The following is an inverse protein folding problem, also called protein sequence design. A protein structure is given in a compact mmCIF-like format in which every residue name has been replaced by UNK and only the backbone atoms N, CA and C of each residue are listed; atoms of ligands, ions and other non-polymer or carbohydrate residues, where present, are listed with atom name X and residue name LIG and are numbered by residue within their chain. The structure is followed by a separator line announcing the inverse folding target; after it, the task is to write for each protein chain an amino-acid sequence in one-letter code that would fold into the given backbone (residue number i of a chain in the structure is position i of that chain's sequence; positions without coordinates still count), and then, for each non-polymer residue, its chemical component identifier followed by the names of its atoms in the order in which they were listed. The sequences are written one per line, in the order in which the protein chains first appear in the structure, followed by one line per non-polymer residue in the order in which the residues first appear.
data_IF_567232410637
#
_entry.id   IF_567232410637
#
_cell.length_a   1.000
_cell.length_b   1.000
_cell.length_c   1.000
_cell.angle_alpha   90.00
_cell.angle_beta   90.00
_cell.angle_gamma   90.00
#
_symmetry.space_group_name_H-M   'P 1'
#
loop_
_entity.id
_entity.type
_entity.pdbx_description
1 polymer ?
#
# COMPACT_ATOMS: atom_id res chain seq x y z
N UNK A 1 29.81 -17.55 6.76
CA UNK A 1 30.52 -17.67 5.34
C UNK A 1 30.36 -16.75 4.24
N UNK A 2 31.21 -15.81 4.23
CA UNK A 2 32.41 -15.57 4.08
C UNK A 2 32.68 -15.20 2.42
N UNK A 3 32.57 -13.84 2.18
CA UNK A 3 33.26 -12.83 1.18
C UNK A 3 33.50 -11.51 1.61
N UNK A 4 33.81 -10.39 2.13
CA UNK A 4 35.38 -9.85 1.69
C UNK A 4 34.75 -8.46 1.74
N UNK A 5 34.86 -7.83 2.61
CA UNK A 5 35.49 -6.23 1.68
C UNK A 5 36.29 -5.79 2.63
N UNK A 6 37.57 -5.13 2.50
CA UNK A 6 38.48 -4.19 2.64
C UNK A 6 38.95 -3.64 2.10
N UNK A 7 39.25 -2.71 1.72
CA UNK A 7 40.57 -1.16 1.86
C UNK A 7 41.66 -1.33 2.10
N UNK A 8 42.56 -0.91 0.92
CA UNK A 8 43.84 -0.83 0.62
C UNK A 8 44.28 1.08 0.90
N UNK A 9 44.89 1.04 1.96
CA UNK A 9 45.58 2.82 1.52
C UNK A 9 47.01 2.96 1.72
N UNK A 10 47.61 3.83 0.91
CA UNK A 10 48.83 4.50 1.24
C UNK A 10 49.97 3.72 1.54
N UNK A 11 51.22 3.74 1.07
CA UNK A 11 52.38 3.07 1.32
C UNK A 11 53.50 4.34 0.73
N UNK A 12 54.18 5.19 1.69
CA UNK A 12 54.91 6.66 1.29
C UNK A 12 56.60 5.35 1.13
N UNK A 13 57.56 5.37 0.42
CA UNK A 13 58.98 5.79 0.25
C UNK A 13 60.07 6.03 1.02
N UNK A 14 60.48 6.05 1.64
CA UNK A 14 62.06 6.35 2.31
C UNK A 14 63.59 6.13 1.58
N UNK A 15 63.77 6.66 1.17
CA UNK A 15 65.27 6.10 0.81
C UNK A 15 66.38 7.83 1.40
N UNK A 16 67.32 7.17 2.37
CA UNK A 16 68.24 8.24 2.77
C UNK A 16 69.75 8.28 2.33
N UNK A 17 70.29 9.75 1.96
CA UNK A 17 71.73 10.40 2.49
C UNK A 17 72.47 9.23 2.07
N UNK A 18 73.88 9.27 1.20
CA UNK A 18 74.89 10.62 1.75
C UNK A 18 76.06 10.73 0.45
N UNK A 19 76.88 12.34 0.64
CA UNK A 19 77.84 12.42 0.06
C UNK A 19 78.45 12.52 -0.60
N UNK A 20 79.19 13.98 -1.04
CA UNK A 20 80.41 14.72 -1.41
C UNK A 20 81.49 14.48 -3.08
N UNK A 21 81.50 15.38 -4.07
CA UNK A 21 82.39 15.85 -4.24
C UNK A 21 82.50 16.98 -5.62
N UNK A 22 82.91 18.09 -6.04
CA UNK A 22 82.78 18.94 -7.03
C UNK A 22 83.98 18.50 -7.79
N UNK A 23 84.31 18.86 -9.17
CA UNK A 23 84.51 20.38 -9.58
C UNK A 23 83.94 20.82 -11.27
N UNK A 24 84.36 21.74 -11.20
CA UNK A 24 84.64 22.62 -12.90
C UNK A 24 83.81 23.16 -14.07
N UNK A 25 83.14 24.22 -13.46
CA UNK A 25 82.85 25.06 -14.48
C UNK A 25 83.56 25.07 -15.97
N UNK A 26 82.51 25.12 -17.10
CA UNK A 26 82.89 25.66 -18.20
C UNK A 26 81.93 26.66 -18.65
N UNK A 27 81.80 27.68 -18.72
CA UNK A 27 81.10 28.81 -18.97
C UNK A 27 80.88 28.76 -20.53
N UNK A 28 79.67 28.75 -21.51
CA UNK A 28 79.33 29.66 -22.80
C UNK A 28 77.97 29.85 -22.68
N UNK A 29 77.96 31.14 -23.42
CA UNK A 29 77.05 31.94 -22.67
C UNK A 29 75.87 31.57 -24.19
N UNK A 30 74.45 31.97 -23.23
CA UNK A 30 73.23 31.72 -23.77
C UNK A 30 73.15 32.39 -24.50
N UNK A 31 72.89 32.47 -26.24
CA UNK A 31 72.06 33.71 -27.23
C UNK A 31 70.89 32.92 -26.93
N UNK A 32 70.08 33.57 -26.05
CA UNK A 32 68.90 33.76 -26.41
C UNK A 32 68.60 33.70 -27.88
N UNK A 33 67.45 32.19 -28.16
CA UNK A 33 66.40 32.62 -29.61
C UNK A 33 65.85 32.09 -28.96
N UNK A 34 64.54 33.32 -28.56
CA UNK A 34 63.56 33.97 -27.90
C UNK A 34 63.15 34.15 -29.78
N UNK A 35 62.47 32.62 -30.37
CA UNK A 35 61.52 33.26 -31.51
C UNK A 35 60.32 32.14 -30.94
N UNK A 36 59.46 32.99 -30.02
CA UNK A 36 57.77 32.91 -29.52
C UNK A 36 57.36 32.23 -31.41
N UNK A 37 56.45 31.11 -31.49
CA UNK A 37 55.78 30.44 -32.13
C UNK A 37 55.05 31.57 -32.26
N UNK A 38 54.85 32.47 -33.34
CA UNK A 38 53.96 33.59 -34.00
C UNK A 38 52.46 33.64 -32.81
N UNK A 39 52.62 34.98 -32.34
CA UNK A 39 51.49 35.88 -31.21
C UNK A 39 50.99 36.61 -32.89
N UNK A 40 50.13 35.52 -33.43
CA UNK A 40 48.79 35.90 -34.43
C UNK A 40 47.80 36.01 -33.44
N UNK A 41 46.63 36.43 -32.86
CA UNK A 41 45.79 36.38 -32.51
C UNK A 41 45.16 35.93 -33.70
N UNK A 42 44.80 34.88 -33.87
CA UNK A 42 44.28 34.13 -35.06
C UNK A 42 42.06 35.06 -34.44
N UNK A 43 42.02 35.43 -35.77
CA UNK A 43 40.47 36.10 -35.42
C UNK A 43 39.55 34.76 -34.77
N UNK A 44 38.95 34.89 -34.42
CA UNK A 44 38.03 34.12 -33.69
C UNK A 44 36.90 33.43 -34.57
N UNK A 45 36.94 32.35 -35.00
CA UNK A 45 35.72 32.54 -35.97
C UNK A 45 34.35 31.90 -35.71
N UNK A 46 33.21 32.05 -36.28
CA UNK A 46 32.13 31.08 -35.27
C UNK A 46 32.13 29.74 -35.70
N UNK A 47 31.14 29.26 -34.59
CA UNK A 47 30.83 28.00 -34.60
C UNK A 47 30.04 27.67 -35.57
N UNK A 48 29.79 26.37 -36.51
CA UNK A 48 28.43 25.81 -37.39
C UNK A 48 28.42 24.28 -36.07
N UNK A 49 26.53 24.69 -36.38
CA UNK A 49 25.63 23.71 -35.61
C UNK A 49 24.62 22.85 -36.40
N UNK A 50 24.78 21.47 -36.08
CA UNK A 50 23.90 20.73 -36.71
C UNK A 50 23.41 20.01 -36.15
N UNK A 51 21.94 19.39 -36.59
CA UNK A 51 21.18 18.80 -36.51
C UNK A 51 21.20 17.06 -36.76
N UNK A 52 21.01 16.11 -35.95
CA UNK A 52 21.58 14.62 -36.08
C UNK A 52 20.71 14.55 -36.90
N UNK A 53 18.96 14.88 -37.11
CA UNK A 53 18.12 14.49 -38.42
C UNK A 53 18.27 15.48 -39.41
N UNK A 54 19.06 14.91 -40.64
CA UNK A 54 18.85 16.07 -41.22
C UNK A 54 17.94 15.17 -42.77
N UNK A 55 16.20 15.73 -42.87
CA UNK A 55 15.52 15.77 -43.45
C UNK A 55 15.62 16.16 -44.70
N UNK A 56 15.88 15.21 -45.46
CA UNK A 56 15.67 15.60 -47.50
C UNK A 56 13.90 15.64 -47.29
N UNK A 57 13.15 15.77 -46.39
CA UNK A 57 12.00 15.55 -46.67
C UNK A 57 11.05 15.86 -45.18
N UNK A 58 9.59 15.92 -44.82
CA UNK A 58 8.98 16.00 -43.83
C UNK A 58 9.33 14.89 -42.18
N UNK A 59 9.67 15.29 -41.21
CA UNK A 59 9.72 14.38 -40.10
C UNK A 59 8.56 13.35 -40.07
N UNK A 60 8.61 12.51 -40.10
CA UNK A 60 7.08 11.95 -39.69
C UNK A 60 6.58 12.21 -38.32
N UNK A 61 5.50 12.43 -38.01
CA UNK A 61 4.92 12.47 -36.53
C UNK A 61 5.47 11.52 -35.60
N UNK A 62 5.77 12.62 -34.28
CA UNK A 62 6.24 11.37 -33.60
C UNK A 62 5.14 11.32 -32.21
N UNK A 63 6.20 11.31 -30.81
CA UNK A 63 5.48 11.44 -29.53
C UNK A 63 5.24 12.96 -29.35
N UNK A 64 4.58 13.60 -28.72
CA UNK A 64 4.88 14.88 -27.79
C UNK A 64 6.18 14.88 -26.78
N UNK A 65 6.63 13.36 -26.51
CA UNK A 65 7.97 13.90 -25.98
C UNK A 65 9.09 13.23 -26.99
N UNK A 66 10.00 14.06 -27.37
CA UNK A 66 11.07 13.62 -28.49
C UNK A 66 12.25 14.02 -27.47
N UNK A 67 13.06 13.30 -27.95
CA UNK A 67 14.55 13.53 -27.80
C UNK A 67 15.37 13.81 -29.07
N UNK A 68 15.83 15.64 -29.01
CA UNK A 68 16.45 15.81 -30.35
C UNK A 68 17.83 15.88 -29.64
N UNK A 69 18.77 15.52 -30.93
CA UNK A 69 20.53 15.83 -30.45
C UNK A 69 20.99 16.53 -31.81
N UNK A 70 21.89 17.03 -31.55
CA UNK A 70 22.69 17.88 -32.17
C UNK A 70 24.01 18.40 -31.48
N UNK A 71 25.17 19.09 -32.81
CA UNK A 71 26.71 18.75 -32.54
C UNK A 71 27.33 19.93 -33.10
N UNK A 72 28.41 20.55 -32.64
CA UNK A 72 28.40 21.61 -33.11
C UNK A 72 30.23 22.03 -33.69
N UNK A 73 30.88 22.34 -34.60
CA UNK A 73 31.81 22.33 -35.07
C UNK A 73 32.65 23.38 -35.16
N UNK A 74 33.91 23.80 -34.60
CA UNK A 74 34.46 25.15 -34.62
C UNK A 74 35.57 25.13 -35.15
N UNK A 75 35.75 26.10 -36.21
CA UNK A 75 37.05 25.51 -37.42
C UNK A 75 38.45 26.31 -36.65
N UNK A 76 38.40 26.84 -35.22
CA UNK A 76 39.72 27.08 -34.92
C UNK A 76 39.72 27.15 -33.15
N UNK A 77 39.12 26.43 -32.64
CA UNK A 77 38.73 26.20 -30.87
C UNK A 77 37.67 25.24 -30.59
N UNK A 78 37.23 25.03 -29.99
CA UNK A 78 36.23 24.02 -29.23
C UNK A 78 34.86 24.58 -28.89
N UNK A 79 33.95 23.69 -29.00
CA UNK A 79 32.49 24.00 -28.56
C UNK A 79 32.41 23.76 -26.88
N UNK A 80 32.13 25.28 -26.44
CA UNK A 80 31.96 25.31 -25.10
C UNK A 80 30.63 24.94 -24.25
N UNK A 81 29.25 25.06 -25.27
CA UNK A 81 28.05 24.40 -24.99
C UNK A 81 27.09 25.00 -26.38
N UNK A 82 25.61 25.02 -25.95
CA UNK A 82 24.62 25.08 -27.01
C UNK A 82 23.78 26.02 -26.49
N UNK A 83 22.77 26.94 -27.26
CA UNK A 83 21.71 27.56 -27.04
C UNK A 83 20.93 26.74 -27.34
N UNK A 84 19.82 26.42 -26.99
CA UNK A 84 18.63 25.70 -26.92
C UNK A 84 16.66 26.90 -27.20
N UNK A 85 16.14 26.41 -28.18
CA UNK A 85 14.85 27.77 -28.44
C UNK A 85 13.94 27.08 -29.37
N UNK A 86 12.39 27.17 -28.56
CA UNK A 86 11.44 26.58 -30.12
C UNK A 86 10.88 28.29 -30.26
N UNK A 87 11.16 29.07 -30.24
CA UNK A 87 10.53 30.03 -30.45
C UNK A 87 11.60 31.49 -31.09
N UNK A 88 12.74 30.75 -31.14
CA UNK A 88 13.54 31.52 -31.33
C UNK A 88 13.95 33.00 -30.36
N UNK A 89 13.36 33.11 -29.44
CA UNK A 89 13.20 34.55 -28.60
C UNK A 89 14.07 34.42 -27.21
N UNK A 90 13.21 33.18 -26.73
CA UNK A 90 13.92 32.53 -25.66
C UNK A 90 14.80 31.36 -25.29
N UNK A 91 16.07 31.50 -25.20
CA UNK A 91 17.31 30.43 -25.49
C UNK A 91 17.58 30.07 -23.90
N UNK A 92 17.56 28.49 -23.95
CA UNK A 92 18.07 27.97 -22.43
C UNK A 92 19.84 27.35 -23.22
N UNK A 93 20.39 27.68 -21.99
CA UNK A 93 22.08 26.95 -22.12
C UNK A 93 21.90 25.29 -21.86
N UNK A 94 22.92 24.26 -22.20
CA UNK A 94 23.30 23.19 -22.15
C UNK A 94 24.51 22.81 -22.67
N UNK A 95 25.13 22.21 -22.00
CA UNK A 95 26.59 21.15 -22.36
C UNK A 95 26.35 20.55 -23.11
N UNK A 96 25.16 19.74 -22.88
CA UNK A 96 25.03 18.45 -23.70
C UNK A 96 24.57 18.69 -24.83
N UNK A 97 24.71 17.05 -25.63
CA UNK A 97 24.44 17.14 -26.81
C UNK A 97 23.04 16.75 -27.89
N UNK A 98 22.39 16.04 -26.51
CA UNK A 98 20.69 16.19 -26.67
C UNK A 98 20.07 16.71 -25.29
N UNK A 99 19.08 16.07 -25.84
CA UNK A 99 17.98 16.67 -24.59
C UNK A 99 16.54 15.94 -24.81
N UNK A 100 15.71 16.02 -24.08
CA UNK A 100 14.31 15.53 -24.09
C UNK A 100 13.26 16.85 -23.93
N UNK A 101 12.44 16.87 -24.61
CA UNK A 101 11.96 17.76 -24.48
C UNK A 101 9.95 17.02 -23.99
N UNK A 102 9.41 17.35 -23.29
CA UNK A 102 8.18 17.35 -23.40
C UNK A 102 7.33 18.84 -23.57
N UNK A 103 6.20 18.24 -24.84
CA UNK A 103 6.10 19.45 -26.38
C UNK A 103 3.98 19.63 -25.63
N UNK A 104 3.69 20.71 -24.91
CA UNK A 104 2.20 20.33 -24.70
C UNK A 104 1.33 20.24 -25.60
N UNK A 105 0.47 20.59 -26.37
CA UNK A 105 -0.11 20.49 -27.33
C UNK A 105 -1.69 20.71 -27.46
N UNK A 106 -2.53 21.28 -28.38
CA UNK A 106 -3.62 21.37 -27.96
C UNK A 106 -4.46 20.86 -29.40
N UNK A 107 -5.03 19.39 -28.99
CA UNK A 107 -5.95 18.45 -29.83
C UNK A 107 -4.86 17.21 -30.41
N UNK A 108 -5.04 16.85 -31.39
CA UNK A 108 -4.73 15.63 -31.88
C UNK A 108 -3.43 15.45 -32.09
N UNK A 109 -2.50 17.24 -32.73
CA UNK A 109 -1.59 17.32 -33.53
C UNK A 109 -0.76 18.58 -33.71
N UNK A 110 0.56 18.67 -33.69
CA UNK A 110 0.87 19.86 -33.72
C UNK A 110 2.64 19.91 -34.42
N UNK A 111 2.99 21.14 -34.84
CA UNK A 111 4.55 20.93 -35.36
C UNK A 111 5.13 21.98 -34.45
N UNK A 112 5.92 21.28 -34.24
CA UNK A 112 7.15 22.61 -33.00
C UNK A 112 8.20 22.62 -34.05
N UNK A 113 9.18 24.16 -34.16
CA UNK A 113 10.02 24.65 -34.40
C UNK A 113 11.25 24.65 -33.33
N UNK A 114 12.47 23.66 -33.73
CA UNK A 114 13.48 23.87 -32.71
C UNK A 114 14.55 24.50 -33.52
N UNK A 115 15.44 25.22 -32.60
CA UNK A 115 16.73 25.90 -32.84
C UNK A 115 17.83 25.70 -32.10
N UNK A 116 18.87 25.39 -32.83
CA UNK A 116 20.30 24.96 -31.68
C UNK A 116 20.96 25.94 -32.02
N UNK A 117 21.97 26.82 -31.28
CA UNK A 117 23.49 27.23 -31.93
C UNK A 117 24.32 27.04 -30.56
N UNK A 118 25.70 26.64 -31.22
CA UNK A 118 26.57 26.19 -30.47
C UNK A 118 27.38 27.95 -30.20
N UNK A 119 28.46 27.41 -29.10
CA UNK A 119 29.09 28.51 -28.00
C UNK A 119 30.14 27.86 -28.30
N UNK A 120 31.19 28.49 -28.65
CA UNK A 120 32.64 28.31 -28.56
C UNK A 120 33.40 28.32 -27.53
N UNK A 121 34.69 28.25 -27.06
CA UNK A 121 34.93 28.67 -26.28
C UNK A 121 35.44 30.15 -25.68
N UNK A 122 35.42 30.85 -26.60
CA UNK A 122 36.06 32.07 -27.03
C UNK A 122 34.45 33.25 -26.68
N UNK A 123 33.38 32.76 -26.89
CA UNK A 123 31.80 33.25 -26.47
C UNK A 123 31.21 33.65 -27.67
N UNK A 124 31.59 33.33 -29.23
CA UNK A 124 30.92 33.69 -30.08
C UNK A 124 30.33 32.78 -30.21
N UNK A 125 28.91 32.70 -30.92
CA UNK A 125 27.59 31.96 -31.32
C UNK A 125 27.17 31.88 -32.74
N UNK A 126 27.05 30.64 -33.46
CA UNK A 126 26.70 30.47 -34.52
C UNK A 126 25.68 31.17 -35.06
N UNK A 127 25.95 31.98 -36.02
CA UNK A 127 24.65 32.81 -36.28
C UNK A 127 23.83 32.56 -37.60
N UNK A 128 23.78 31.52 -37.62
CA UNK A 128 23.17 30.93 -38.28
C UNK A 128 22.68 28.96 -37.36
N UNK A 129 21.64 29.54 -36.59
CA UNK A 129 21.40 28.13 -35.63
C UNK A 129 20.78 27.27 -36.75
N UNK A 130 21.06 25.85 -36.27
CA UNK A 130 20.28 25.30 -37.10
C UNK A 130 18.94 25.06 -36.68
N UNK A 131 18.05 24.76 -37.34
CA UNK A 131 16.21 24.59 -37.13
C UNK A 131 15.99 23.32 -37.79
N UNK A 132 14.89 22.89 -37.02
CA UNK A 132 13.74 22.03 -38.13
C UNK A 132 12.42 21.93 -37.47
N UNK A 133 11.70 21.32 -38.39
CA UNK A 133 9.93 21.36 -38.15
C UNK A 133 9.77 19.72 -36.85
N UNK A 134 9.31 19.80 -36.20
CA UNK A 134 8.92 18.40 -35.26
C UNK A 134 7.23 18.40 -35.36
N UNK A 135 6.92 17.33 -36.28
CA UNK A 135 5.36 17.31 -36.05
C UNK A 135 5.35 15.98 -35.04
N UNK A 136 4.48 16.38 -34.06
CA UNK A 136 3.97 15.56 -33.14
C UNK A 136 2.47 15.45 -32.86
N UNK A 137 2.16 13.80 -32.48
CA UNK A 137 0.97 13.41 -32.33
C UNK A 137 0.57 13.28 -30.73
N UNK A 138 -0.88 13.49 -30.45
CA UNK A 138 -1.05 13.17 -29.17
C UNK A 138 -1.67 11.80 -29.03
N UNK A 139 -1.08 10.92 -27.98
CA UNK A 139 -1.42 9.48 -28.00
C UNK A 139 -2.23 9.30 -27.02
N UNK A 140 -3.51 8.98 -26.89
CA UNK A 140 -4.32 8.55 -25.82
C UNK A 140 -3.63 8.03 -24.17
N UNK A 141 -3.90 8.09 -23.41
CA UNK A 141 -3.66 7.47 -22.17
C UNK A 141 -4.41 6.38 -22.15
N UNK A 142 -3.92 5.44 -20.93
CA UNK A 142 -4.48 3.94 -20.86
C UNK A 142 -4.77 3.93 -18.72
N UNK A 143 -5.45 3.44 -18.35
CA UNK A 143 -5.75 3.03 -17.66
C UNK A 143 -6.11 1.06 -17.00
N UNK A 144 -5.40 0.74 -15.97
CA UNK A 144 -5.47 -0.21 -15.54
C UNK A 144 -6.01 -0.77 -13.73
N UNK A 145 -6.55 -1.42 -13.53
CA UNK A 145 -6.30 -2.03 -11.92
C UNK A 145 -5.74 -2.73 -11.38
N UNK A 146 -4.52 -1.66 -10.33
CA UNK A 146 -4.09 -2.52 -9.83
C UNK A 146 -3.96 -3.93 -9.73
N UNK A 147 -3.22 -4.82 -9.88
CA UNK A 147 -3.49 -6.27 -9.45
C UNK A 147 -3.06 -6.96 -8.28
N UNK A 148 -4.39 -7.56 -7.59
CA UNK A 148 -4.05 -7.63 -6.31
C UNK A 148 -5.30 -6.96 -5.60
N UNK A 149 -6.02 -6.38 -6.02
CA UNK A 149 -6.54 -5.15 -5.60
C UNK A 149 -8.02 -5.38 -6.18
N UNK A 150 -8.58 -6.22 -6.52
CA UNK A 150 -9.59 -7.13 -7.14
C UNK A 150 -10.65 -6.93 -5.70
N UNK A 151 -11.81 -6.36 -5.96
CA UNK A 151 -12.87 -6.38 -4.76
C UNK A 151 -13.63 -7.94 -4.87
N UNK A 152 -14.03 -8.67 -3.20
CA UNK A 152 -14.73 -9.71 -3.54
C UNK A 152 -16.25 -9.90 -4.38
N UNK A 153 -16.83 -11.06 -4.27
CA UNK A 153 -17.81 -10.84 -5.40
C UNK A 153 -18.87 -10.30 -3.99
N UNK A 154 -18.51 -9.62 -2.62
CA UNK A 154 -19.78 -9.45 -2.10
C UNK A 154 -19.26 -8.39 -0.87
N UNK A 155 -19.39 -7.62 -0.82
CA UNK A 155 -19.03 -6.37 -0.15
C UNK A 155 -20.59 -5.79 1.24
N UNK A 156 -20.29 -5.02 1.93
CA UNK A 156 -21.14 -3.82 2.32
C UNK A 156 -20.91 -2.66 1.24
N UNK A 157 -21.68 -1.69 1.95
CA UNK A 157 -21.55 -0.30 1.27
C UNK A 157 -20.43 0.09 1.02
N UNK A 158 -19.26 -0.26 1.14
CA UNK A 158 -18.14 0.02 0.61
C UNK A 158 -17.00 -0.33 0.09
N UNK A 159 -16.18 0.01 -0.52
CA UNK A 159 -15.53 -0.42 -2.26
C UNK A 159 -14.97 0.51 -2.60
N UNK A 160 -12.91 -0.22 -2.31
CA UNK A 160 -12.07 0.69 -2.64
C UNK A 160 -11.43 0.09 -4.28
N UNK A 161 -10.82 0.51 -4.80
CA UNK A 161 -10.18 0.86 -5.97
C UNK A 161 -9.01 1.31 -6.58
N UNK A 162 -8.36 0.33 -6.94
CA UNK A 162 -6.59 1.34 -7.12
C UNK A 162 -6.10 1.13 -8.33
N UNK A 163 -5.80 1.78 -9.05
CA UNK A 163 -5.29 2.09 -10.33
C UNK A 163 -4.44 3.02 -11.01
N UNK A 164 -3.55 1.95 -11.71
CA UNK A 164 -2.65 2.57 -12.53
C UNK A 164 -2.70 3.35 -14.17
N UNK A 165 -2.61 4.52 -14.18
CA UNK A 165 -2.76 5.17 -15.26
C UNK A 165 -1.15 5.37 -16.14
N UNK A 166 -1.12 5.09 -17.29
CA UNK A 166 0.03 5.43 -18.29
C UNK A 166 0.27 6.23 -19.42
N UNK A 167 0.61 6.76 -19.97
CA UNK A 167 0.53 7.54 -20.68
C UNK A 167 2.04 7.58 -22.23
N UNK A 168 1.55 7.43 -23.59
CA UNK A 168 2.72 7.31 -24.33
C UNK A 168 3.36 8.70 -23.61
N UNK A 169 2.90 9.86 -24.36
CA UNK A 169 3.57 10.85 -24.30
C UNK A 169 4.24 11.68 -23.12
N UNK A 170 4.34 10.62 -21.72
CA UNK A 170 4.74 11.12 -20.56
C UNK A 170 3.49 10.96 -19.65
N UNK A 171 4.13 10.37 -18.45
CA UNK A 171 3.18 10.05 -17.06
C UNK A 171 2.25 11.23 -16.77
N UNK A 172 3.30 12.68 -16.95
CA UNK A 172 2.21 13.39 -16.63
C UNK A 172 1.80 14.62 -17.64
N UNK A 173 1.00 14.03 -18.74
CA UNK A 173 -0.12 14.08 -19.47
C UNK A 173 -0.77 13.68 -18.90
N UNK A 174 -1.04 13.03 -17.57
CA UNK A 174 -2.88 12.23 -17.19
C UNK A 174 -3.15 13.42 -16.57
N UNK A 175 -4.02 14.62 -17.50
CA UNK A 175 -4.82 15.68 -16.41
C UNK A 175 -5.79 15.32 -15.40
N UNK A 176 -6.10 14.20 -15.79
CA UNK A 176 -7.63 13.54 -14.54
C UNK A 176 -8.01 11.77 -14.71
N UNK A 177 -8.63 11.49 -14.14
CA UNK A 177 -9.68 9.72 -14.03
C UNK A 177 -10.96 10.18 -14.34
N UNK A 178 -11.95 9.43 -14.65
CA UNK A 178 -13.15 9.74 -14.79
C UNK A 178 -13.85 8.55 -14.14
N UNK A 179 -14.16 8.62 -13.00
CA UNK A 179 -15.49 7.21 -13.21
C UNK A 179 -16.93 7.25 -12.64
N UNK A 180 -17.44 6.20 -12.76
CA UNK A 180 -18.76 5.97 -12.60
C UNK A 180 -19.23 4.61 -12.01
N UNK A 181 -20.31 4.80 -10.99
CA UNK A 181 -20.99 3.32 -10.89
C UNK A 181 -22.43 3.19 -11.59
N UNK A 182 -22.04 1.77 -12.16
CA UNK A 182 -23.63 1.09 -12.86
C UNK A 182 -23.87 2.16 -14.58
N UNK A 183 -22.91 2.85 -14.76
CA UNK A 183 -23.61 3.96 -15.51
C UNK A 183 -22.06 4.19 -16.61
N UNK A 184 -21.96 4.05 -18.13
CA UNK A 184 -20.89 4.95 -18.94
C UNK A 184 -21.44 6.25 -19.37
N UNK A 185 -22.10 6.83 -18.68
CA UNK A 185 -22.69 7.76 -20.12
C UNK A 185 -22.04 9.20 -18.63
N UNK A 186 -22.59 9.49 -17.58
CA UNK A 186 -22.10 9.93 -16.52
C UNK A 186 -20.97 9.61 -15.47
N UNK A 187 -19.95 10.51 -15.84
CA UNK A 187 -18.86 10.15 -15.34
C UNK A 187 -18.42 11.32 -14.61
N UNK A 188 -17.63 11.18 -13.02
CA UNK A 188 -16.95 12.00 -12.42
C UNK A 188 -15.85 12.34 -12.12
N UNK A 189 -15.12 13.37 -12.22
CA UNK A 189 -13.72 13.50 -12.14
C UNK A 189 -13.41 13.60 -10.64
N UNK A 190 -11.62 13.35 -10.60
CA UNK A 190 -10.94 13.13 -9.81
C UNK A 190 -9.73 13.47 -9.90
N UNK A 191 -8.84 14.48 -9.82
CA UNK A 191 -7.42 14.71 -10.49
C UNK A 191 -6.55 13.30 -10.57
N UNK A 192 -5.75 13.75 -11.44
CA UNK A 192 -4.48 12.92 -11.69
C UNK A 192 -3.61 12.12 -10.54
N UNK A 193 -3.45 13.15 -8.99
CA UNK A 193 -2.57 12.18 -8.29
C UNK A 193 -3.63 11.47 -7.26
N UNK A 194 -4.89 11.18 -7.62
CA UNK A 194 -5.70 9.86 -6.87
C UNK A 194 -5.67 8.97 -7.88
N UNK A 195 -5.31 7.69 -7.32
CA UNK A 195 -5.14 6.59 -7.98
C UNK A 195 -5.60 5.48 -7.16
N UNK A 196 -6.03 5.49 -6.04
CA UNK A 196 -7.28 5.11 -5.05
C UNK A 196 -8.17 6.00 -4.84
N UNK A 197 -9.36 5.20 -4.26
CA UNK A 197 -10.72 5.47 -3.96
C UNK A 197 -11.35 4.76 -3.74
N UNK A 198 -12.41 5.48 -2.55
CA UNK A 198 -13.06 4.67 -1.53
C UNK A 198 -14.04 5.05 -1.51
N UNK A 199 -15.83 4.41 -2.08
CA UNK A 199 -16.64 4.75 -2.21
C UNK A 199 -17.66 4.24 -1.10
N UNK A 200 -18.90 4.54 -0.89
CA UNK A 200 -19.61 4.24 0.18
C UNK A 200 -21.20 4.62 -0.34
N UNK A 201 -22.18 4.14 0.20
CA UNK A 201 -23.46 4.62 0.07
C UNK A 201 -23.70 5.53 -0.34
N UNK A 202 -23.54 7.08 -0.30
CA UNK A 202 -23.34 8.38 -0.74
C UNK A 202 -22.53 8.53 -2.04
N UNK A 203 -21.46 7.74 -2.45
CA UNK A 203 -21.10 7.89 -3.73
C UNK A 203 -22.07 7.34 -4.51
N UNK A 204 -22.96 6.40 -4.38
CA UNK A 204 -24.20 5.91 -5.23
C UNK A 204 -23.73 4.07 -5.73
N UNK A 205 -23.52 3.89 -4.63
CA UNK A 205 -23.26 2.21 -4.52
C UNK A 205 -25.04 1.65 -3.88
N UNK A 206 -25.41 0.91 -4.96
CA UNK A 206 -26.69 0.80 -4.99
C UNK A 206 -26.67 -0.71 -4.06
N UNK A 207 -27.26 -0.65 -2.66
CA UNK A 207 -27.29 -1.91 -1.66
C UNK A 207 -28.21 -3.08 -1.88
N UNK A 208 -28.22 -4.16 -1.68
CA UNK A 208 -29.01 -5.44 -2.26
C UNK A 208 -28.85 -5.69 -3.35
N UNK A 209 -27.75 -5.22 -4.35
CA UNK A 209 -27.60 -5.30 -6.04
C UNK A 209 -26.36 -5.31 -6.16
N UNK A 210 -26.25 -6.09 -7.61
CA UNK A 210 -25.30 -6.10 -8.12
C UNK A 210 -24.51 -4.62 -8.83
N UNK A 211 -23.16 -4.03 -8.59
CA UNK A 211 -22.28 -2.70 -8.98
C UNK A 211 -21.64 -3.49 -9.82
N UNK A 212 -21.16 -2.03 -10.70
CA UNK A 212 -20.08 -1.76 -11.67
C UNK A 212 -19.23 -0.70 -11.75
N UNK A 213 -18.07 -0.77 -11.47
CA UNK A 213 -17.29 0.74 -11.50
C UNK A 213 -16.39 0.92 -12.67
N UNK A 214 -17.21 2.02 -13.16
CA UNK A 214 -16.19 1.95 -14.49
C UNK A 214 -15.10 3.47 -14.37
N UNK A 215 -13.84 3.21 -14.74
CA UNK A 215 -12.88 3.78 -15.03
C UNK A 215 -12.47 4.24 -16.40
N UNK A 216 -11.91 5.57 -16.48
CA UNK A 216 -10.99 6.14 -17.57
C UNK A 216 -10.16 7.13 -17.40
N UNK A 217 -9.22 7.30 -17.90
CA UNK A 217 -7.92 8.23 -17.93
C UNK A 217 -8.72 9.64 -18.71
N UNK A 218 -7.46 11.04 -18.77
CA UNK A 218 -7.96 12.07 -19.57
C UNK A 218 -6.57 12.77 -19.69
N UNK A 219 -5.79 12.84 -20.70
CA UNK A 219 -4.97 13.25 -20.83
C UNK A 219 -5.01 15.04 -20.70
N UNK A 220 -4.07 15.73 -20.45
CA UNK A 220 -4.42 17.17 -21.12
C UNK A 220 -4.62 18.15 -22.38
N UNK A 221 -4.50 17.49 -23.76
CA UNK A 221 -5.30 17.42 -24.71
C UNK A 221 -6.47 17.80 -25.14
N UNK A 222 -6.94 16.60 -23.76
CA UNK A 222 -8.44 16.14 -23.89
C UNK A 222 -8.48 14.70 -24.40
N UNK A 223 -7.54 13.93 -24.93
CA UNK A 223 -7.96 12.71 -25.43
C UNK A 223 -8.26 11.45 -23.97
N UNK A 224 -9.31 10.36 -24.74
CA UNK A 224 -9.41 9.79 -23.73
C UNK A 224 -9.02 8.30 -23.70
N UNK A 225 -9.02 7.82 -22.48
CA UNK A 225 -8.43 6.29 -22.94
C UNK A 225 -9.98 5.21 -22.89
N UNK A 226 -9.77 3.91 -23.25
CA UNK A 226 -10.59 3.32 -23.37
C UNK A 226 -11.24 3.12 -21.60
N UNK A 227 -12.72 2.38 -21.74
CA UNK A 227 -13.15 1.99 -20.47
C UNK A 227 -13.06 0.70 -19.87
N UNK A 228 -11.97 1.06 -18.53
CA UNK A 228 -11.62 0.11 -18.03
C UNK A 228 -13.45 -0.05 -16.67
N UNK A 229 -13.51 -1.29 -16.46
CA UNK A 229 -14.44 -1.95 -15.30
C UNK A 229 -13.70 -2.87 -14.17
N UNK A 230 -14.37 -2.58 -12.89
CA UNK A 230 -14.08 -3.48 -12.12
C UNK A 230 -15.23 -4.07 -11.63
N UNK A 231 -15.81 -4.98 -11.13
CA UNK A 231 -15.08 -6.55 -12.25
C UNK A 231 -14.88 -6.76 -13.05
N UNK A 232 -13.83 -7.40 -13.81
CA UNK A 232 -13.37 -7.51 -15.24
C UNK A 232 -14.08 -8.75 -16.16
N UNK A 233 -14.51 -8.85 -17.01
CA UNK A 233 -15.18 -9.11 -18.39
C UNK A 233 -16.74 -9.92 -17.83
N UNK A 234 -18.06 -9.03 -18.25
CA UNK A 234 -19.48 -9.10 -17.64
C UNK A 234 -19.57 -9.77 -16.15
N UNK A 235 -18.05 -9.38 -15.12
CA UNK A 235 -18.98 -9.71 -13.55
C UNK A 235 -19.73 -8.30 -13.46
N UNK A 236 -20.13 -8.74 -12.07
CA UNK A 236 -20.65 -7.77 -10.86
C UNK A 236 -20.52 -8.27 -9.87
N UNK A 237 -20.57 -6.97 -8.64
CA UNK A 237 -19.76 -7.56 -7.12
C UNK A 237 -21.39 -6.93 -6.95
N UNK A 238 -21.79 -8.23 -5.69
CA UNK A 238 -22.70 -7.61 -5.05
C UNK A 238 -22.69 -6.84 -3.49
N UNK A 239 -23.46 -6.03 -3.76
CA UNK A 239 -23.35 -5.32 -2.49
C UNK A 239 -24.67 -5.48 -1.39
N UNK A 240 -24.27 -5.39 -0.07
CA UNK A 240 -25.36 -5.83 1.30
C UNK A 240 -25.74 -4.70 1.57
N UNK A 241 -26.90 -4.72 2.13
CA UNK A 241 -27.25 -3.44 3.07
C UNK A 241 -27.03 -3.81 4.27
N UNK A 242 -26.31 -2.46 5.05
CA UNK A 242 -26.29 -2.64 6.50
C UNK A 242 -27.15 -2.77 7.25
N UNK A 243 -27.85 -4.09 8.03
CA UNK A 243 -29.16 -4.13 8.52
C UNK A 243 -29.17 -4.46 10.03
N UNK A 244 -28.13 -4.09 10.50
CA UNK A 244 -28.06 -4.49 11.77
C UNK A 244 -26.43 -3.62 12.44
N UNK A 245 -26.15 -2.66 13.70
CA UNK A 245 -25.19 -2.41 14.35
C UNK A 245 -24.30 -3.70 15.02
N UNK A 246 -24.20 -4.27 14.59
CA UNK A 246 -23.33 -5.90 14.81
C UNK A 246 -22.89 -6.57 13.98
N UNK A 247 -21.83 -6.53 13.28
CA UNK A 247 -21.60 -7.14 12.56
C UNK A 247 -20.72 -8.71 13.06
N UNK A 248 -21.04 -9.39 13.11
CA UNK A 248 -20.36 -10.87 12.87
C UNK A 248 -18.86 -11.14 11.80
N UNK A 249 -17.94 -11.07 12.25
CA UNK A 249 -17.09 -11.51 11.21
C UNK A 249 -16.67 -13.18 11.73
N UNK A 250 -17.44 -14.00 10.92
CA UNK A 250 -16.65 -15.41 10.63
C UNK A 250 -15.87 -15.91 10.08
N UNK A 251 -14.93 -15.65 11.03
CA UNK A 251 -13.39 -16.66 11.16
C UNK A 251 -13.11 -18.07 11.00
N UNK A 252 -14.29 -18.78 11.08
CA UNK A 252 -14.64 -19.92 11.95
C UNK A 252 -13.67 -21.19 10.96
N UNK A 253 -13.26 -22.32 11.39
CA UNK A 253 -12.89 -23.02 10.39
C UNK A 253 -13.67 -23.93 9.84
N UNK A 254 -14.02 -24.48 8.34
CA UNK A 254 -14.76 -25.19 7.91
C UNK A 254 -15.58 -26.59 8.78
N UNK A 255 -14.41 -26.71 9.16
CA UNK A 255 -14.85 -27.87 10.11
C UNK A 255 -15.68 -27.50 11.38
N UNK A 256 -16.22 -26.71 11.70
CA UNK A 256 -16.71 -26.28 13.13
C UNK A 256 -18.30 -25.33 12.82
N UNK A 257 -17.99 -25.34 11.57
CA UNK A 257 -19.38 -24.19 10.87
C UNK A 257 -20.46 -24.70 11.15
N UNK A 258 -20.90 -26.12 11.39
CA UNK A 258 -21.76 -26.63 11.46
C UNK A 258 -22.35 -25.99 12.92
N UNK A 259 -21.43 -26.25 13.87
CA UNK A 259 -21.07 -26.34 15.27
C UNK A 259 -21.54 -24.84 15.59
N UNK A 260 -21.05 -24.31 14.83
CA UNK A 260 -20.89 -22.62 15.34
C UNK A 260 -22.57 -22.31 14.85
N UNK A 261 -23.01 -22.53 13.64
CA UNK A 261 -24.37 -21.56 12.97
C UNK A 261 -25.53 -21.86 14.01
N UNK A 262 -25.49 -23.70 14.53
CA UNK A 262 -26.18 -24.30 15.47
C UNK A 262 -26.20 -23.43 16.53
N UNK A 263 -24.72 -23.19 17.28
CA UNK A 263 -24.91 -22.25 18.30
C UNK A 263 -25.37 -20.82 18.22
N UNK A 264 -25.21 -20.17 17.42
CA UNK A 264 -25.20 -18.95 17.10
C UNK A 264 -27.06 -18.39 17.13
N UNK A 265 -27.58 -19.72 16.54
CA UNK A 265 -28.96 -19.23 15.31
C UNK A 265 -29.63 -20.25 17.21
N UNK A 266 -29.31 -20.53 18.48
CA UNK A 266 -30.29 -20.56 19.51
C UNK A 266 -29.69 -19.12 20.17
N UNK A 267 -28.30 -18.99 20.44
CA UNK A 267 -27.51 -17.82 21.49
C UNK A 267 -27.76 -16.77 20.43
N UNK A 268 -27.86 -15.89 19.92
CA UNK A 268 -28.44 -15.20 19.51
C UNK A 268 -29.57 -14.52 18.72
N UNK A 269 -30.49 -15.23 19.00
CA UNK A 269 -31.85 -15.47 18.45
C UNK A 269 -32.39 -14.15 18.61
N UNK A 270 -32.35 -13.67 19.65
CA UNK A 270 -32.87 -12.11 20.21
C UNK A 270 -32.37 -10.92 19.74
N UNK A 271 -30.80 -11.10 18.90
CA UNK A 271 -29.79 -10.02 18.67
C UNK A 271 -29.96 -10.15 17.04
N UNK A 272 -30.14 -9.51 16.90
CA UNK A 272 -29.98 -9.26 15.42
C UNK A 272 -28.49 -8.35 14.97
N UNK A 273 -28.00 -9.32 13.72
CA UNK A 273 -26.63 -8.77 13.33
C UNK A 273 -26.53 -9.51 12.03
N UNK A 274 -25.49 -8.52 11.42
CA UNK A 274 -24.51 -8.56 9.68
C UNK A 274 -23.82 -9.95 9.77
N UNK A 275 -23.45 -10.28 8.50
CA UNK A 275 -22.27 -11.42 8.88
C UNK A 275 -21.21 -10.99 7.55
N UNK A 276 -20.19 -11.15 8.15
CA UNK A 276 -19.40 -11.46 6.63
C UNK A 276 -18.44 -12.68 7.12
N UNK A 277 -17.91 -13.55 6.32
CA UNK A 277 -16.97 -14.48 6.11
C UNK A 277 -15.91 -14.50 5.66
N UNK A 278 -14.69 -14.87 6.48
CA UNK A 278 -13.44 -13.80 6.10
C UNK A 278 -12.72 -15.51 5.96
N UNK A 279 -12.73 -17.28 6.17
CA UNK A 279 -12.64 -18.02 6.64
C UNK A 279 -13.05 -19.05 5.56
N UNK A 280 -14.05 -18.56 5.12
CA UNK A 280 -14.32 -19.58 3.60
C UNK A 280 -14.01 -19.48 2.42
N UNK A 281 -13.49 -20.49 1.68
CA UNK A 281 -12.98 -20.16 0.05
C UNK A 281 -11.88 -19.95 0.68
N UNK A 282 -11.09 -20.38 1.60
CA UNK A 282 -9.56 -20.15 1.82
C UNK A 282 -9.48 -18.43 1.83
N UNK A 283 -10.12 -17.71 2.36
CA UNK A 283 -10.24 -16.51 2.58
C UNK A 283 -10.55 -15.73 1.20
N UNK A 284 -11.50 -16.27 0.20
CA UNK A 284 -11.04 -15.41 -1.01
C UNK A 284 -12.38 -13.99 -0.74
N UNK A 285 -13.02 -14.01 0.41
CA UNK A 285 -14.26 -13.22 0.37
C UNK A 285 -13.79 -11.91 1.56
N UNK A 286 -12.09 -11.62 1.80
CA UNK A 286 -11.77 -10.95 2.16
C UNK A 286 -11.32 -9.73 1.88
N UNK A 287 -11.75 -8.52 1.59
CA UNK A 287 -11.19 -7.95 0.79
C UNK A 287 -9.62 -7.16 0.78
N UNK A 288 -9.14 -7.48 -0.65
CA UNK A 288 -7.71 -7.12 -0.95
C UNK A 288 -7.35 -6.08 -0.55
N UNK A 289 -7.86 -4.76 -0.27
CA UNK A 289 -7.29 -3.32 0.46
C UNK A 289 -7.80 -3.34 1.87
N UNK A 290 -7.03 -3.51 2.50
CA UNK A 290 -7.61 -3.76 4.19
C UNK A 290 -7.83 -2.67 5.13
N UNK A 291 -6.71 -1.43 4.32
CA UNK A 291 -6.89 -0.21 4.96
C UNK A 291 -6.89 0.55 3.12
N UNK A 292 -7.53 1.08 3.09
CA UNK A 292 -8.85 1.74 3.87
C UNK A 292 -10.73 0.88 3.62
N UNK A 293 -10.56 0.05 3.11
CA UNK A 293 -11.60 -0.74 2.56
C UNK A 293 -12.45 -1.53 3.66
N UNK A 294 -11.36 -2.38 4.39
CA UNK A 294 -11.80 -2.89 4.91
C UNK A 294 -11.74 -2.39 6.80
N UNK A 295 -11.07 -1.88 6.80
CA UNK A 295 -11.44 -0.72 7.85
C UNK A 295 -12.79 0.12 8.15
N UNK A 296 -13.04 0.80 6.97
CA UNK A 296 -14.26 1.40 6.53
C UNK A 296 -15.43 0.16 6.69
N UNK A 297 -15.28 -0.89 6.66
CA UNK A 297 -16.65 -1.49 6.49
C UNK A 297 -16.87 -1.91 7.90
N UNK A 298 -16.10 -2.08 8.33
CA UNK A 298 -16.21 -2.26 10.10
C UNK A 298 -16.55 -1.27 10.77
N UNK A 299 -16.43 -0.03 10.47
CA UNK A 299 -17.08 0.95 10.54
C UNK A 299 -18.55 1.56 10.69
N UNK A 300 -18.65 0.64 9.73
CA UNK A 300 -20.10 0.87 9.45
C UNK A 300 -21.34 0.24 10.29
N UNK A 301 -20.56 -0.32 11.30
CA UNK A 301 -21.07 -1.25 12.54
C UNK A 301 -20.75 -0.80 13.67
N UNK A 302 -21.59 -0.30 14.99
CA UNK A 302 -21.22 0.43 16.58
C UNK A 302 -20.50 -1.03 17.12
N UNK A 303 -20.51 -2.57 16.95
CA UNK A 303 -19.74 -3.32 17.04
C UNK A 303 -19.31 -4.39 16.12
N UNK A 304 -18.11 -4.90 16.36
CA UNK A 304 -17.65 -6.16 15.60
C UNK A 304 -17.36 -7.16 16.57
N UNK A 305 -18.06 -8.35 15.92
CA UNK A 305 -18.00 -9.58 17.01
C UNK A 305 -17.28 -10.64 15.96
N UNK A 306 -15.68 -10.81 16.71
CA UNK A 306 -14.82 -11.43 15.75
C UNK A 306 -15.03 -12.60 16.09
N UNK A 307 -15.35 -14.05 15.39
CA UNK A 307 -15.30 -15.08 16.03
C UNK A 307 -14.37 -16.60 14.84
N UNK A 308 -13.30 -16.98 15.81
CA UNK A 308 -12.29 -18.07 14.96
C UNK A 308 -12.81 -18.95 15.77
N UNK A 309 -11.59 -20.22 15.49
CA UNK A 309 -11.57 -21.54 16.10
C UNK A 309 -10.47 -21.55 17.17
N UNK A 310 -10.33 -22.84 17.13
CA UNK A 310 -9.65 -23.27 18.68
C UNK A 310 -7.78 -22.75 18.47
N UNK A 311 -7.68 -22.34 17.93
CA UNK A 311 -6.36 -22.15 17.87
C UNK A 311 -5.13 -23.10 16.83
N UNK A 312 -5.30 -24.46 16.53
CA UNK A 312 -3.86 -25.16 15.65
C UNK A 312 -3.62 -24.13 14.26
N UNK A 313 -2.91 -24.96 14.16
CA UNK A 313 -2.47 -23.77 12.45
C UNK A 313 -3.07 -23.82 11.91
N UNK A 314 -3.84 -24.87 11.50
CA UNK A 314 -5.30 -25.02 10.38
C UNK A 314 -6.79 -24.56 10.84
N UNK A 315 -6.74 -24.39 12.59
CA UNK A 315 -8.06 -23.73 13.39
C UNK A 315 -8.23 -22.58 13.77
N UNK A 316 -6.93 -21.56 13.51
CA UNK A 316 -6.66 -20.23 14.53
C UNK A 316 -7.41 -19.25 13.88
N UNK A 317 -7.58 -18.01 14.06
CA UNK A 317 -8.46 -16.51 13.82
C UNK A 317 -7.53 -16.29 12.75
N UNK A 318 -7.60 -15.19 11.74
CA UNK A 318 -6.48 -14.34 10.83
C UNK A 318 -6.27 -13.28 12.06
N UNK A 319 -5.15 -13.60 12.73
CA UNK A 319 -5.23 -12.75 13.59
C UNK A 319 -4.25 -11.55 13.16
N UNK A 320 -3.54 -11.56 11.92
CA UNK A 320 -2.97 -10.44 10.99
C UNK A 320 -3.71 -9.74 10.24
N UNK A 321 -5.22 -9.86 9.99
CA UNK A 321 -5.71 -8.87 9.42
C UNK A 321 -6.83 -8.37 10.67
N UNK A 322 -7.04 -8.92 11.75
CA UNK A 322 -7.28 -8.25 13.39
C UNK A 322 -6.68 -7.48 13.41
N UNK A 323 -4.99 -7.79 13.14
CA UNK A 323 -4.40 -6.51 13.88
C UNK A 323 -4.25 -5.35 13.13
N UNK A 324 -3.91 -5.73 11.78
CA UNK A 324 -4.11 -4.38 10.71
C UNK A 324 -5.20 -3.80 10.66
N UNK A 325 -6.27 -4.03 11.37
CA UNK A 325 -7.79 -3.39 11.44
C UNK A 325 -8.46 -2.87 12.48
N UNK A 326 -8.56 -3.69 13.68
CA UNK A 326 -9.05 -3.89 15.04
C UNK A 326 -8.48 -2.26 15.14
N UNK A 327 -6.56 -2.03 15.62
CA UNK A 327 -6.92 -0.38 16.04
C UNK A 327 -7.41 0.46 15.61
N UNK A 328 -7.30 0.66 13.74
CA UNK A 328 -7.73 1.69 13.17
C UNK A 328 -9.54 1.94 13.63
N UNK A 329 -10.12 0.60 13.69
CA UNK A 329 -11.74 0.32 13.74
C UNK A 329 -11.94 1.21 15.47
N UNK A 330 -11.23 0.62 16.37
CA UNK A 330 -10.89 1.55 17.52
C UNK A 330 -10.90 2.76 18.28
N UNK A 331 -9.53 3.29 17.02
CA UNK A 331 -9.64 4.35 17.01
C UNK A 331 -10.47 5.46 16.83
N UNK A 332 -11.67 4.95 15.63
CA UNK A 332 -13.06 5.89 15.06
C UNK A 332 -14.19 5.12 16.38
N UNK A 333 -13.82 4.67 17.59
CA UNK A 333 -14.72 4.91 18.24
C UNK A 333 -15.74 3.38 18.84
N UNK A 334 -15.70 2.17 17.70
CA UNK A 334 -16.31 0.95 17.69
C UNK A 334 -15.72 0.10 18.78
N UNK A 335 -16.42 -0.97 18.94
CA UNK A 335 -16.04 -1.99 19.95
C UNK A 335 -16.36 -3.28 19.08
N UNK A 336 -15.81 -4.15 20.38
CA UNK A 336 -14.48 -5.52 19.86
C UNK A 336 -15.55 -6.84 20.45
N UNK A 337 -16.13 -7.29 20.36
CA UNK A 337 -16.19 -8.57 21.38
C UNK A 337 -15.26 -10.01 20.04
N UNK A 338 -13.95 -10.36 20.94
CA UNK A 338 -12.66 -11.10 19.98
C UNK A 338 -12.80 -12.47 20.76
N UNK A 339 -13.66 -13.32 20.13
CA UNK A 339 -13.14 -14.63 20.41
C UNK A 339 -12.73 -15.66 20.07
N UNK A 340 -11.24 -16.29 20.14
CA UNK A 340 -10.88 -16.93 19.39
C UNK A 340 -9.46 -18.06 20.46
N UNK A 341 -9.53 -19.46 20.13
CA UNK A 341 -8.51 -19.90 20.58
C UNK A 341 -6.84 -19.47 19.95
N UNK A 342 -5.54 -19.99 20.99
CA UNK A 342 -4.41 -19.51 19.99
C UNK A 342 -3.49 -20.63 19.54
N UNK A 343 -2.76 -20.50 18.88
CA UNK A 343 -1.82 -21.53 18.90
C UNK A 343 -1.30 -22.45 19.81
N UNK A 344 -1.16 -23.80 19.43
CA UNK A 344 -0.83 -24.75 20.45
C UNK A 344 0.83 -25.00 20.66
N UNK A 345 1.05 -25.00 19.76
CA UNK A 345 3.23 -24.72 19.31
C UNK A 345 3.55 -23.12 19.39
N UNK A 346 4.50 -23.24 20.11
CA UNK A 346 5.63 -21.86 19.79
C UNK A 346 5.41 -20.35 19.94
N UNK A 347 3.91 -19.89 20.16
CA UNK A 347 3.49 -18.70 20.13
C UNK A 347 4.63 -17.98 21.45
N UNK A 348 5.99 -17.63 20.75
CA UNK A 348 7.20 -17.07 21.35
C UNK A 348 6.98 -15.35 20.89
N UNK A 349 6.11 -14.44 20.93
CA UNK A 349 6.06 -13.47 20.82
C UNK A 349 5.68 -12.56 21.48
N UNK A 350 6.33 -11.73 22.43
CA UNK A 350 5.87 -10.74 23.33
C UNK A 350 4.99 -9.59 22.26
N UNK A 351 4.04 -8.88 22.52
CA UNK A 351 3.39 -7.68 22.50
C UNK A 351 2.88 -7.74 20.75
N UNK A 352 3.07 -8.83 19.78
CA UNK A 352 3.24 -9.07 18.27
C UNK A 352 2.26 -9.31 17.88
N UNK A 353 1.01 -9.99 18.56
CA UNK A 353 0.01 -10.72 17.72
C UNK A 353 -1.57 -10.06 18.56
N UNK A 354 -1.72 -9.60 19.59
CA UNK A 354 -2.61 -8.85 20.15
C UNK A 354 -2.65 -7.57 20.77
N UNK A 355 -2.28 -6.62 19.33
CA UNK A 355 -2.29 -4.74 19.23
C UNK A 355 -3.34 -4.23 19.41
N UNK A 356 -4.35 -4.76 19.71
CA UNK A 356 -5.73 -4.52 20.05
C UNK A 356 -6.69 -4.31 20.66
N UNK A 357 -5.97 -5.09 22.11
CA UNK A 357 -6.20 -5.56 23.20
C UNK A 357 -5.44 -5.48 24.26
N UNK A 358 -5.47 -5.34 25.73
CA UNK A 358 -4.67 -4.93 26.74
C UNK A 358 -4.40 -6.55 26.97
N UNK A 359 -3.66 -7.14 26.32
CA UNK A 359 -3.05 -8.67 26.36
C UNK A 359 -1.12 -8.35 26.56
N UNK A 360 -0.64 -8.74 27.74
CA UNK A 360 0.72 -8.68 27.79
C UNK A 360 1.48 -9.79 27.39
N UNK A 361 0.90 -11.42 27.80
CA UNK A 361 1.42 -12.52 26.91
C UNK A 361 0.35 -13.50 27.19
N UNK A 362 0.64 -14.42 26.30
CA UNK A 362 -0.41 -15.73 26.49
C UNK A 362 0.32 -17.01 27.31
N UNK A 363 -0.31 -17.55 27.91
CA UNK A 363 0.29 -18.94 28.79
C UNK A 363 0.87 -19.75 27.90
N UNK A 364 1.90 -20.34 28.77
CA UNK A 364 3.12 -21.41 28.07
C UNK A 364 2.10 -22.79 28.01
N UNK A 365 1.77 -23.05 29.05
CA UNK A 365 0.73 -24.12 29.60
C UNK A 365 -0.73 -24.24 28.53
N UNK A 366 -1.26 -25.23 28.09
CA UNK A 366 -2.39 -25.43 27.63
C UNK A 366 -3.23 -26.05 28.54
N UNK A 367 -4.67 -25.71 28.77
CA UNK A 367 -5.57 -26.74 30.06
C UNK A 367 -6.30 -27.30 28.60
N UNK A 368 -7.21 -28.44 29.26
CA UNK A 368 -8.02 -29.34 28.93
C UNK A 368 -9.26 -28.88 29.22
N UNK A 369 -10.29 -28.52 28.12
CA UNK A 369 -11.82 -28.11 28.70
C UNK A 369 -12.62 -29.03 28.85
N UNK A 370 -12.34 -30.27 30.05
CA UNK A 370 -13.18 -31.19 29.98
C UNK A 370 -14.59 -30.90 30.68
N UNK A 371 -15.83 -31.59 29.81
CA UNK A 371 -16.84 -31.60 31.11
C UNK A 371 -17.24 -33.10 30.78
N UNK A 372 -17.85 -33.38 32.55
CA UNK A 372 -18.17 -34.20 32.76
C UNK A 372 -18.64 -34.43 34.27
N UNK A 373 -18.05 -33.52 34.69
CA UNK A 373 -18.82 -33.40 36.11
C UNK A 373 -17.64 -31.90 36.83
N UNK A 374 -16.83 -31.16 36.80
CA UNK A 374 -15.66 -30.33 36.97
C UNK A 374 -15.83 -28.56 36.35
N UNK A 375 -16.83 -27.59 36.43
CA UNK A 375 -16.42 -26.37 36.10
C UNK A 375 -15.20 -26.05 36.30
N UNK A 376 -14.27 -26.50 35.79
CA UNK A 376 -13.04 -26.06 35.30
C UNK A 376 -13.34 -24.27 34.85
N UNK A 377 -14.03 -23.64 34.13
CA UNK A 377 -14.34 -22.18 34.52
C UNK A 377 -15.25 -21.90 35.59
N UNK A 378 -14.04 -20.73 35.77
CA UNK A 378 -14.79 -20.11 36.57
C UNK A 378 -15.59 -18.84 36.56
N UNK A 379 -16.77 -18.42 37.22
CA UNK A 379 -16.62 -17.12 37.01
C UNK A 379 -16.13 -16.27 38.23
N UNK A 380 -15.41 -14.88 37.93
CA UNK A 380 -14.63 -13.73 38.59
C UNK A 380 -15.87 -13.16 38.75
N UNK A 381 -16.51 -12.34 37.59
CA UNK A 381 -17.43 -11.22 37.65
C UNK A 381 -18.93 -11.82 37.52
N UNK A 382 -19.23 -11.88 38.80
CA UNK A 382 -20.56 -12.33 39.15
C UNK A 382 -21.98 -11.49 38.15
N UNK A 383 -21.44 -10.75 37.40
CA UNK A 383 -22.56 -9.80 36.54
C UNK A 383 -23.22 -10.61 35.49
N UNK A 384 -21.89 -11.75 34.84
CA UNK A 384 -22.07 -12.38 33.51
C UNK A 384 -22.90 -13.99 34.38
N UNK A 385 -23.19 -14.78 33.47
CA UNK A 385 -23.78 -16.02 33.33
C UNK A 385 -22.60 -17.04 33.70
N UNK A 386 -23.08 -18.12 34.42
CA UNK A 386 -22.14 -19.25 34.68
C UNK A 386 -22.61 -20.01 33.22
N UNK A 387 -21.13 -20.55 32.53
CA UNK A 387 -20.92 -20.94 31.47
C UNK A 387 -20.07 -22.18 31.37
N UNK A 388 -20.46 -22.83 30.50
CA UNK A 388 -19.87 -24.25 30.27
C UNK A 388 -20.05 -24.72 28.56
N UNK A 389 -19.03 -25.92 28.28
CA UNK A 389 -18.94 -26.41 27.28
C UNK A 389 -19.78 -27.78 27.56
N UNK A 390 -20.37 -28.42 26.12
CA UNK A 390 -20.78 -30.04 26.53
C UNK A 390 -19.83 -30.77 25.64
N UNK A 391 -18.60 -30.48 25.01
CA UNK A 391 -17.74 -31.03 24.04
C UNK A 391 -16.86 -30.98 24.96
N UNK A 392 -15.94 -31.40 24.87
CA UNK A 392 -14.05 -31.70 25.16
C UNK A 392 -13.13 -30.76 24.57
N UNK A 393 -12.78 -29.89 24.88
CA UNK A 393 -12.05 -28.60 24.30
C UNK A 393 -10.24 -29.55 24.50
N UNK A 394 -9.51 -29.85 24.09
CA UNK A 394 -7.99 -29.88 24.33
C UNK A 394 -7.36 -28.74 23.86
N UNK A 395 -6.46 -28.03 24.68
CA UNK A 395 -4.98 -27.15 24.85
C UNK A 395 -5.26 -26.45 24.77
N UNK A 396 -6.49 -25.69 25.43
CA UNK A 396 -7.11 -23.96 25.67
C UNK A 396 -6.13 -23.53 26.42
N UNK A 397 -5.51 -22.10 26.11
CA UNK A 397 -4.42 -21.37 26.54
C UNK A 397 -5.47 -20.12 27.05
N UNK A 398 -4.54 -19.54 27.97
CA UNK A 398 -5.03 -18.21 28.92
C UNK A 398 -4.35 -17.34 28.24
N UNK A 399 -4.31 -15.91 29.19
CA UNK A 399 -3.46 -14.91 28.68
C UNK A 399 -3.11 -14.21 30.07
N UNK A 400 -2.10 -13.65 29.98
CA UNK A 400 -1.91 -12.39 31.41
C UNK A 400 -2.17 -10.67 30.81
N UNK A 401 -2.87 -10.40 31.60
CA UNK A 401 -3.25 -9.49 31.86
C UNK A 401 -3.78 -8.57 33.07
N UNK A 402 -3.84 -7.21 33.07
CA UNK A 402 -4.18 -6.22 33.80
C UNK A 402 -5.07 -4.82 33.71
N UNK A 403 -6.20 -5.82 32.58
CA UNK A 403 -7.76 -5.54 32.79
C UNK A 403 -8.42 -6.76 33.59
N UNK A 404 -9.87 -6.27 33.05
CA UNK A 404 -11.29 -6.49 34.39
C UNK A 404 -11.31 -8.03 33.77
N UNK A 405 -10.84 -8.73 34.37
CA UNK A 405 -11.15 -10.52 34.35
C UNK A 405 -12.88 -10.56 34.85
N UNK A 406 -13.21 -11.31 33.68
CA UNK A 406 -14.48 -12.36 33.42
C UNK A 406 -14.24 -13.43 34.25
N UNK A 407 -13.56 -14.65 33.71
CA UNK A 407 -13.76 -15.90 33.51
C UNK A 407 -11.64 -15.97 33.90
N UNK A 408 -11.90 -17.08 34.55
CA UNK A 408 -10.78 -17.97 34.51
C UNK A 408 -10.82 -19.52 34.41
N UNK A 409 -9.95 -20.19 34.04
CA UNK A 409 -9.89 -21.34 34.08
C UNK A 409 -8.82 -21.84 36.01
N UNK A 410 -9.69 -23.19 36.33
CA UNK A 410 -8.77 -23.73 37.30
C UNK A 410 -7.31 -24.61 36.77
N UNK A 411 -6.13 -24.39 37.90
CA UNK A 411 -4.95 -24.78 37.38
C UNK A 411 -4.94 -26.22 37.08
N UNK A 412 -4.70 -26.50 35.97
CA UNK A 412 -4.32 -27.88 35.13
C UNK A 412 -3.12 -28.15 35.76
N UNK A 413 -2.60 -29.03 35.97
CA UNK A 413 -1.42 -30.36 36.46
C UNK A 413 0.06 -29.86 35.12
N UNK A 414 0.57 -28.99 35.56
CA UNK A 414 1.64 -28.19 34.29
C UNK A 414 1.53 -26.77 34.76
N UNK A 415 0.77 -26.38 34.69
CA UNK A 415 0.75 -24.28 34.96
C UNK A 415 1.15 -24.26 36.41
N UNK A 416 2.14 -23.38 37.03
CA UNK A 416 2.72 -23.12 37.58
C UNK A 416 1.91 -22.05 39.12
N UNK A 417 1.68 -21.13 38.11
CA UNK A 417 0.81 -19.92 39.51
C UNK A 417 -0.38 -19.42 38.67
N UNK A 418 -1.10 -18.60 39.68
CA UNK A 418 -2.48 -18.12 38.85
C UNK A 418 -3.36 -18.69 38.70
N UNK A 419 -4.95 -18.15 38.73
CA UNK A 419 -6.11 -19.08 37.58
C UNK A 419 -5.99 -17.81 36.28
N UNK A 420 -6.01 -18.76 35.16
CA UNK A 420 -5.04 -18.39 33.87
C UNK A 420 -7.00 -17.85 32.87
N UNK A 421 -6.32 -16.34 32.91
CA UNK A 421 -7.42 -15.76 32.25
C UNK A 421 -7.90 -16.47 31.12
N UNK A 422 -9.08 -16.67 30.51
CA UNK A 422 -9.64 -16.69 29.47
C UNK A 422 -10.68 -15.37 28.74
N UNK A 423 -11.46 -15.06 29.64
CA UNK A 423 -11.90 -14.02 29.33
C UNK A 423 -11.94 -12.01 30.24
N UNK A 424 -11.78 -11.40 29.76
CA UNK A 424 -11.39 -10.10 30.37
C UNK A 424 -12.26 -9.25 29.62
N UNK A 425 -12.39 -7.61 30.05
CA UNK A 425 -13.18 -6.60 29.54
C UNK A 425 -12.12 -5.86 29.85
N UNK A 426 -11.44 -4.74 28.38
CA UNK A 426 -10.21 -3.72 28.98
C UNK A 426 -10.74 -2.56 29.85
N UNK A 427 -12.06 -2.37 30.52
CA UNK A 427 -12.27 -1.33 30.89
C UNK A 427 -13.50 -1.98 32.38
N UNK A 428 -13.65 -1.44 32.82
CA UNK A 428 -14.67 -1.82 34.33
C UNK A 428 -16.35 -1.58 34.09
N UNK A 429 -16.16 -0.16 33.26
CA UNK A 429 -17.17 0.54 33.08
C UNK A 429 -17.32 1.11 31.42
N UNK A 430 -18.11 0.78 30.63
CA UNK A 430 -18.27 1.08 29.06
C UNK A 430 -17.28 0.37 28.46
N UNK A 431 -16.69 -0.98 28.40
CA UNK A 431 -15.38 -1.61 28.04
C UNK A 431 -15.82 -1.49 26.50
N UNK A 432 -14.84 -1.61 25.72
CA UNK A 432 -14.61 -1.12 24.31
C UNK A 432 -14.56 -2.48 23.34
N UNK A 433 -13.23 -3.36 24.52
CA UNK A 433 -13.16 -4.93 23.74
C UNK A 433 -13.29 -5.78 25.17
N UNK A 434 -14.17 -6.67 24.97
CA UNK A 434 -14.17 -8.05 25.36
C UNK A 434 -13.43 -8.69 24.62
N UNK A 435 -12.72 -9.91 25.40
CA UNK A 435 -11.50 -10.89 24.68
C UNK A 435 -11.74 -12.08 25.34
N UNK A 436 -12.18 -13.42 24.71
CA UNK A 436 -12.42 -14.87 24.95
C UNK A 436 -11.15 -15.38 24.05
N UNK A 437 -10.59 -16.34 25.06
CA UNK A 437 -9.66 -17.12 24.36
C UNK A 437 -9.88 -18.23 24.57
N UNK A 438 -11.09 -18.38 23.94
CA UNK A 438 -11.67 -19.60 23.92
C UNK A 438 -12.52 -19.13 22.63
N UNK A 439 -12.87 -20.51 21.48
CA UNK A 439 -14.31 -19.91 20.82
C UNK A 439 -15.73 -20.09 21.69
N UNK A 440 -16.24 -19.46 21.69
CA UNK A 440 -17.78 -19.04 22.47
C UNK A 440 -18.44 -19.65 22.09
N UNK A 441 -18.63 -20.73 20.55
CA UNK A 441 -19.52 -21.72 20.39
C UNK A 441 -19.30 -22.63 20.72
N UNK A 442 -17.95 -23.15 21.55
CA UNK A 442 -18.14 -24.41 22.29
C UNK A 442 -18.63 -24.16 23.45
N UNK A 443 -19.35 -23.35 24.16
CA UNK A 443 -19.54 -22.85 25.41
C UNK A 443 -21.17 -23.40 25.13
N UNK A 444 -21.97 -24.50 25.02
CA UNK A 444 -23.03 -25.01 24.70
C UNK A 444 -24.02 -25.96 25.43
N UNK A 445 -23.06 -25.68 27.16
CA UNK A 445 -23.72 -26.60 27.85
C UNK A 445 -25.43 -26.13 28.68
N UNK A 446 -25.32 -24.55 28.59
CA UNK A 446 -26.89 -23.85 29.04
C UNK A 446 -27.07 -23.19 27.86
N UNK A 447 -27.62 -23.42 27.04
CA UNK A 447 -28.08 -22.25 26.09
C UNK A 447 -29.26 -20.97 26.56
N UNK A 448 -29.11 -21.29 27.52
CA UNK A 448 -30.01 -19.50 28.16
C UNK A 448 -28.83 -18.64 29.02
N UNK A 449 -28.02 -19.65 29.53
CA UNK A 449 -26.40 -19.21 30.01
C UNK A 449 -25.87 -18.22 28.69
N UNK A 450 -25.85 -18.77 27.64
CA UNK A 450 -24.86 -18.03 26.23
C UNK A 450 -26.13 -17.14 25.88
N UNK A 451 -27.36 -16.86 26.39
CA UNK A 451 -27.82 -16.11 25.49
C UNK A 451 -27.72 -14.83 26.76
N UNK A 452 -27.90 -14.79 27.79
CA UNK A 452 -27.52 -14.07 28.86
C UNK A 452 -26.10 -13.51 28.59
N UNK A 453 -25.19 -14.32 28.35
CA UNK A 453 -23.84 -13.65 28.01
C UNK A 453 -23.70 -12.56 27.30
N UNK A 454 -24.60 -12.92 26.09
CA UNK A 454 -24.54 -11.97 23.59
C UNK A 454 -25.29 -10.66 24.94
N UNK A 455 -26.60 -11.13 25.83
CA UNK A 455 -27.11 -9.78 26.61
C UNK A 455 -26.23 -9.08 27.02
N UNK A 456 -25.64 -9.88 28.01
CA UNK A 456 -24.89 -8.73 29.05
C UNK A 456 -23.78 -7.92 28.18
N UNK A 457 -23.05 -8.57 27.14
CA UNK A 457 -22.03 -8.07 26.19
C UNK A 457 -22.79 -7.14 25.40
N UNK A 458 -23.24 -7.35 24.44
CA UNK A 458 -23.62 -6.71 23.61
C UNK A 458 -24.60 -5.39 23.99
N UNK A 459 -25.45 -5.78 24.82
CA UNK A 459 -26.71 -4.57 25.32
C UNK A 459 -26.41 -4.03 26.58
N UNK A 460 -25.95 -5.02 27.63
CA UNK A 460 -24.90 -4.88 29.13
C UNK A 460 -23.78 -3.92 29.11
N UNK A 461 -22.64 -4.09 28.07
CA UNK A 461 -21.75 -3.45 28.23
C UNK A 461 -21.46 -2.73 27.10
N UNK A 462 -21.52 -3.23 25.99
CA UNK A 462 -21.62 -2.04 24.58
C UNK A 462 -22.63 -1.24 24.69
N UNK A 463 -23.65 -1.11 25.28
CA UNK A 463 -25.22 -0.50 25.03
C UNK A 463 -26.03 -0.80 23.59
N UNK A 464 -25.59 -1.49 22.85
CA UNK A 464 -26.76 -1.79 21.83
C UNK A 464 -27.86 -1.88 22.00
N UNK A 465 -28.67 -0.69 22.31
CA UNK A 465 -30.48 -0.86 22.09
C UNK A 465 -30.82 -1.42 20.62
#
# INVERSE_FOLDING_TARGET
MSDIRRKFNSIKIAIGRTVWILPVLLILPFSFSCEDPTSGKIENLAPQTYLSIFPDSTIAPGSTLITIRWWGDDPDGFINGYRVSFDSVNWGYTTDNDSTFALSINGSDSTFRFFVSAVDDQGLIDPTPATNLYPVVNSAPAVTFEAGTELPDTSFTIASFKWIGSDPDGEENIASYLWSLNDTINFRRVPASITLLTLNSDSGIIANANNVFYLRAVDEAGALSPIVRMPDTSRTWHVKAVTSKILMVRDIPSANLTTATQYFANALDTISYDMIDIKSNNGALIPKIVNPMWVETLGLFDVVFWVGGTGSVANAANFSLAQESLPYYLLGGGKVFFSSGFQGVGVSGQGSLINFAPVDSVTSCTIPFINITDSNLTQVDNSYPVIGSSSLITAVKGVYTQAQVIYTFFNGQGCTTSPIVVCFKDAPINPRIVYMTLPVYFLNRDPNASKVLFRRIFIGEFGIN
#
